data_IF_175966461580
#
_entry.id   IF_175966461580
#
_cell.length_a   1.000
_cell.length_b   1.000
_cell.length_c   1.000
_cell.angle_alpha   90.00
_cell.angle_beta   90.00
_cell.angle_gamma   90.00
#
_symmetry.space_group_name_H-M   'P 1'
#
loop_
_entity.id
_entity.type
_entity.pdbx_description
1 polymer ?
#
# COMPACT_ATOMS: atom_id res chain seq x y z
N UNK A 1 -63.24 -31.12 -27.08
CA UNK A 1 -63.11 -29.99 -26.44
C UNK A 1 -62.01 -29.65 -25.45
N UNK A 2 -61.54 -29.01 -26.19
CA UNK A 2 -59.56 -29.04 -25.46
C UNK A 2 -59.46 -27.12 -25.41
N UNK A 3 -59.13 -27.09 -23.85
CA UNK A 3 -59.35 -25.87 -23.27
C UNK A 3 -57.41 -25.52 -23.74
N UNK A 4 -57.27 -24.08 -24.02
CA UNK A 4 -56.13 -23.66 -24.27
C UNK A 4 -55.35 -22.81 -22.52
N UNK A 5 -54.35 -23.04 -22.31
CA UNK A 5 -53.73 -22.22 -21.18
C UNK A 5 -52.58 -21.19 -21.64
N UNK A 6 -52.67 -20.23 -21.80
CA UNK A 6 -51.69 -19.38 -22.02
C UNK A 6 -51.02 -18.71 -20.19
N UNK A 7 -49.80 -19.59 -20.64
CA UNK A 7 -48.55 -18.66 -19.48
C UNK A 7 -48.51 -17.36 -19.60
N UNK A 8 -48.50 -16.30 -19.03
CA UNK A 8 -48.26 -15.33 -18.63
C UNK A 8 -46.77 -14.92 -18.08
N UNK A 9 -45.57 -15.11 -18.77
CA UNK A 9 -44.78 -14.64 -17.91
C UNK A 9 -44.46 -13.57 -17.16
N UNK A 10 -44.21 -13.30 -15.80
CA UNK A 10 -44.20 -11.94 -15.22
C UNK A 10 -42.64 -11.63 -15.52
N UNK A 11 -41.85 -10.75 -16.16
CA UNK A 11 -40.58 -9.90 -16.24
C UNK A 11 -40.39 -9.27 -15.23
N UNK A 12 -40.01 -9.85 -13.74
CA UNK A 12 -39.21 -8.85 -12.89
C UNK A 12 -38.22 -8.20 -13.40
N UNK A 13 -38.09 -6.66 -13.15
CA UNK A 13 -36.85 -5.91 -13.35
C UNK A 13 -36.33 -5.63 -11.75
N UNK A 14 -35.46 -6.36 -11.74
CA UNK A 14 -34.36 -6.28 -10.78
C UNK A 14 -33.56 -4.96 -11.01
N UNK A 15 -33.62 -3.64 -9.96
CA UNK A 15 -32.83 -3.01 -10.07
C UNK A 15 -31.57 -2.86 -9.23
N UNK A 16 -30.35 -3.20 -10.53
CA UNK A 16 -28.95 -3.10 -10.10
C UNK A 16 -28.86 -1.70 -9.33
N UNK A 17 -28.27 -2.11 -8.00
CA UNK A 17 -27.82 -0.79 -7.35
C UNK A 17 -26.57 -0.11 -8.15
N UNK A 18 -27.12 0.93 -8.28
CA UNK A 18 -25.48 1.85 -9.03
C UNK A 18 -23.79 1.67 -7.78
N UNK A 19 -23.55 0.60 -8.08
CA UNK A 19 -22.02 0.70 -7.69
C UNK A 19 -21.84 2.30 -7.25
N UNK A 20 -21.78 2.96 -6.59
CA UNK A 20 -21.03 4.54 -6.76
C UNK A 20 -19.71 3.86 -6.89
N UNK A 21 -18.66 4.19 -7.83
CA UNK A 21 -17.18 4.10 -7.89
C UNK A 21 -16.87 5.07 -7.40
N UNK A 22 -16.88 5.71 -6.23
CA UNK A 22 -16.34 6.21 -5.43
C UNK A 22 -14.63 5.96 -5.17
N UNK A 23 -14.40 6.64 -6.49
CA UNK A 23 -12.85 6.64 -6.22
C UNK A 23 -11.95 7.86 -5.79
N UNK A 24 -11.69 6.56 -4.54
CA UNK A 24 -10.95 7.53 -3.35
C UNK A 24 -10.09 8.31 -4.13
N UNK A 25 -10.04 9.45 -3.15
CA UNK A 25 -9.58 10.88 -3.93
C UNK A 25 -8.08 10.06 -3.95
N UNK A 26 -7.96 10.14 -5.62
CA UNK A 26 -6.29 10.38 -6.02
C UNK A 26 -5.61 11.45 -5.38
N UNK A 27 -5.75 11.74 -4.08
CA UNK A 27 -4.39 12.52 -3.56
C UNK A 27 -3.43 12.66 -3.95
N UNK A 28 -3.10 13.94 -4.27
CA UNK A 28 -1.87 13.95 -5.64
C UNK A 28 -0.78 13.67 -5.09
N UNK A 29 0.21 12.40 -5.42
CA UNK A 29 0.99 11.57 -4.56
C UNK A 29 2.22 12.04 -5.54
N UNK A 30 3.28 12.67 -4.74
CA UNK A 30 4.82 12.78 -5.26
C UNK A 30 5.33 12.09 -4.90
N UNK A 31 5.84 10.99 -5.55
CA UNK A 31 6.56 9.71 -5.85
C UNK A 31 7.92 10.30 -5.35
N UNK A 32 8.60 9.67 -4.41
CA UNK A 32 9.94 10.02 -4.43
C UNK A 32 11.09 9.61 -5.29
N UNK A 33 11.97 10.27 -5.72
CA UNK A 33 12.97 9.66 -6.78
C UNK A 33 14.43 8.64 -5.66
N UNK A 34 14.88 8.42 -6.26
CA UNK A 34 15.88 7.54 -5.35
C UNK A 34 16.77 8.54 -4.09
N UNK A 35 17.02 9.35 -4.96
CA UNK A 35 17.82 10.48 -4.02
C UNK A 35 17.01 11.14 -2.97
N UNK A 36 15.57 11.27 -2.83
CA UNK A 36 15.08 11.37 -2.13
C UNK A 36 14.59 10.54 -0.69
N UNK A 37 14.39 9.32 -1.42
CA UNK A 37 14.32 8.03 -0.55
C UNK A 37 15.98 7.96 0.41
N UNK A 38 17.36 8.30 -0.24
CA UNK A 38 18.43 8.11 0.13
C UNK A 38 18.37 9.02 1.48
N UNK A 39 18.18 10.27 0.74
CA UNK A 39 18.08 11.30 1.99
C UNK A 39 17.15 11.63 3.11
N UNK A 40 16.17 10.63 2.96
CA UNK A 40 14.75 10.90 3.46
C UNK A 40 14.67 9.58 4.70
N UNK A 41 14.99 8.88 4.28
CA UNK A 41 14.22 7.38 5.08
C UNK A 41 15.83 6.77 5.56
N UNK A 42 17.31 6.26 4.38
CA UNK A 42 18.11 5.70 5.07
C UNK A 42 18.75 6.48 6.39
N UNK A 43 19.10 5.38 7.41
CA UNK A 43 19.85 6.10 8.83
C UNK A 43 18.48 6.47 9.64
N UNK A 44 17.41 6.47 8.96
CA UNK A 44 16.58 6.80 10.29
C UNK A 44 15.18 6.06 10.15
N UNK A 45 15.41 5.85 11.41
CA UNK A 45 14.20 4.56 12.21
C UNK A 45 12.52 5.22 11.37
N UNK A 46 11.86 4.33 11.35
CA UNK A 46 10.49 4.80 11.13
C UNK A 46 9.57 4.01 11.58
N UNK A 47 8.57 4.46 11.76
CA UNK A 47 7.30 3.47 12.14
C UNK A 47 6.51 3.52 10.83
N UNK A 48 5.87 2.62 10.86
CA UNK A 48 5.05 1.61 9.32
C UNK A 48 3.88 1.57 10.53
N UNK A 49 2.54 2.07 9.44
CA UNK A 49 1.09 1.64 9.95
C UNK A 49 0.50 1.13 8.61
N UNK A 50 0.50 -0.21 8.53
CA UNK A 50 0.00 -0.72 7.74
C UNK A 50 -1.43 -1.25 7.34
N UNK A 51 -2.37 -0.20 6.70
CA UNK A 51 -3.86 0.05 6.20
C UNK A 51 -4.78 -1.15 6.26
N UNK A 52 -3.97 -2.26 5.34
CA UNK A 52 -4.79 -3.56 5.25
C UNK A 52 -4.91 -4.59 6.75
N UNK A 53 -3.74 -4.39 7.25
CA UNK A 53 -3.33 -5.18 8.35
C UNK A 53 -3.89 -4.65 9.67
N UNK A 54 -3.98 -3.24 9.73
CA UNK A 54 -3.52 -2.48 11.42
C UNK A 54 -2.25 -2.47 12.00
N UNK A 55 -1.88 -3.53 11.18
CA UNK A 55 0.05 -3.86 12.12
C UNK A 55 1.01 -2.29 12.09
N UNK A 56 1.10 -2.35 13.28
CA UNK A 56 2.35 -1.05 13.25
C UNK A 56 3.69 -1.80 13.77
N UNK A 57 4.85 -1.18 13.29
CA UNK A 57 6.24 -1.89 12.65
C UNK A 57 7.24 -0.71 12.59
N UNK A 58 8.26 -0.58 13.29
CA UNK A 58 9.81 -0.21 13.24
C UNK A 58 10.45 -0.60 12.22
N UNK A 59 11.27 0.25 11.49
CA UNK A 59 12.04 -0.43 10.48
C UNK A 59 12.83 0.84 10.36
N UNK A 60 14.00 0.25 9.93
CA UNK A 60 15.45 0.81 10.29
C UNK A 60 16.40 0.43 8.76
N UNK A 61 16.35 0.97 7.70
CA UNK A 61 17.23 0.99 6.57
C UNK A 61 18.68 1.80 6.74
N UNK A 62 19.99 0.85 7.26
CA UNK A 62 21.13 0.74 7.09
C UNK A 62 21.62 1.35 5.81
N UNK A 63 22.55 2.52 6.08
CA UNK A 63 23.56 2.79 4.46
C UNK A 63 24.44 0.83 3.96
N UNK A 64 24.60 0.11 4.66
CA UNK A 64 25.66 -0.86 4.64
C UNK A 64 24.96 -1.80 4.09
N UNK A 65 23.53 -1.59 3.53
CA UNK A 65 22.09 -2.50 3.00
C UNK A 65 21.41 -3.29 3.80
N UNK A 66 21.67 -3.16 5.03
CA UNK A 66 21.00 -4.17 5.94
C UNK A 66 19.72 -3.15 6.42
N UNK A 67 18.64 -4.50 6.78
CA UNK A 67 17.09 -3.54 7.55
C UNK A 67 16.96 -4.69 8.48
N UNK A 68 16.46 -3.66 9.78
CA UNK A 68 15.73 -4.20 10.72
C UNK A 68 14.34 -3.90 10.54
N UNK A 69 13.31 -4.91 11.03
CA UNK A 69 11.82 -5.01 11.60
C UNK A 69 11.86 -5.59 12.59
N UNK A 70 10.48 -4.65 14.03
CA UNK A 70 10.17 -4.95 14.53
C UNK A 70 8.67 -4.63 14.64
N UNK A 71 7.69 -5.26 15.03
CA UNK A 71 6.40 -5.99 15.33
C UNK A 71 6.14 -4.63 16.37
N UNK A 72 5.52 -3.74 16.53
CA UNK A 72 5.28 -2.85 17.62
C UNK A 72 3.30 -3.31 18.30
N UNK A 73 3.04 -3.78 17.46
CA UNK A 73 1.51 -4.77 17.74
C UNK A 73 1.74 -6.02 18.32
N UNK A 74 2.67 -6.46 18.70
CA UNK A 74 2.89 -8.13 19.21
C UNK A 74 4.76 -8.82 18.79
N UNK A 75 4.31 -9.79 19.37
CA UNK A 75 5.35 -10.66 18.42
C UNK A 75 6.29 -10.23 17.29
N UNK A 76 7.46 -10.27 16.89
CA UNK A 76 8.13 -10.36 16.04
C UNK A 76 9.08 -9.19 15.50
N UNK A 77 10.53 -10.18 15.47
CA UNK A 77 11.90 -9.42 14.62
C UNK A 77 12.45 -10.02 13.51
N UNK A 78 13.32 -9.32 12.60
CA UNK A 78 13.54 -9.57 11.64
C UNK A 78 14.43 -8.57 10.90
N UNK A 79 15.79 -9.24 10.56
CA UNK A 79 16.57 -8.80 9.39
C UNK A 79 16.96 -9.13 8.40
N UNK A 80 17.40 -8.11 7.36
CA UNK A 80 17.31 -8.90 6.41
C UNK A 80 18.36 -7.78 5.09
N UNK A 81 17.96 -7.43 4.32
CA UNK A 81 18.60 -6.57 3.38
C UNK A 81 17.71 -5.89 2.25
N UNK A 82 18.72 -4.46 2.19
CA UNK A 82 17.58 -4.07 1.11
C UNK A 82 18.41 -3.22 0.37
N UNK A 83 17.27 -2.90 -1.02
CA UNK A 83 18.24 -2.37 -1.97
C UNK A 83 17.09 -1.49 -2.72
N UNK A 84 17.91 -0.04 -3.41
CA UNK A 84 17.31 0.91 -4.12
C UNK A 84 17.19 0.86 -5.55
N UNK A 85 16.22 0.91 -6.18
CA UNK A 85 16.28 0.92 -7.69
C UNK A 85 16.73 2.24 -8.49
N UNK A 86 17.17 2.57 -9.43
CA UNK A 86 17.16 3.88 -10.18
C UNK A 86 16.05 4.17 -10.19
N UNK A 87 14.14 3.63 -10.13
CA UNK A 87 13.32 4.09 -10.08
C UNK A 87 12.54 4.34 -8.97
N UNK A 88 12.90 4.40 -7.99
CA UNK A 88 12.66 4.19 -6.71
C UNK A 88 11.87 3.70 -5.94
N UNK A 89 12.20 2.20 -6.58
CA UNK A 89 11.75 1.34 -6.10
C UNK A 89 12.42 0.61 -5.06
N UNK A 90 11.75 0.63 -3.94
CA UNK A 90 13.09 -0.06 -2.34
C UNK A 90 12.23 -1.23 -2.68
N UNK A 91 13.40 -2.52 -2.40
CA UNK A 91 13.16 -3.94 -2.21
C UNK A 91 13.64 -4.28 -1.09
N UNK A 92 12.89 -5.31 -0.46
CA UNK A 92 13.53 -5.60 1.05
C UNK A 92 13.34 -7.30 0.68
N UNK A 93 15.01 -7.94 1.46
CA UNK A 93 14.40 -9.71 1.16
C UNK A 93 15.14 -9.83 2.63
N UNK A 94 14.01 -10.74 3.20
CA UNK A 94 13.98 -11.46 4.67
C UNK A 94 13.30 -12.62 4.58
N UNK A 95 14.27 -13.32 5.74
CA UNK A 95 13.79 -14.96 5.97
C UNK A 95 12.08 -15.22 5.48
N UNK A 96 10.91 -14.41 5.98
CA UNK A 96 9.84 -14.64 5.84
C UNK A 96 9.13 -13.37 4.49
N UNK A 97 9.81 -12.59 4.40
CA UNK A 97 9.45 -11.42 4.01
C UNK A 97 10.15 -10.67 2.47
N UNK A 98 9.74 -10.49 1.59
CA UNK A 98 9.90 -10.26 0.17
C UNK A 98 9.36 -9.29 -0.79
N UNK A 99 9.77 -8.25 -0.92
CA UNK A 99 8.92 -7.00 -1.99
C UNK A 99 9.36 -5.16 -1.74
N UNK A 100 8.76 -5.21 -2.81
CA UNK A 100 9.12 -3.56 -3.02
C UNK A 100 8.00 -3.09 -2.46
N UNK A 101 8.50 -1.87 -2.35
CA UNK A 101 7.72 -0.70 -2.24
C UNK A 101 8.02 0.56 -2.67
N UNK A 102 7.49 1.51 -3.55
CA UNK A 102 7.14 2.89 -4.10
C UNK A 102 6.92 3.89 -2.81
N UNK A 103 7.60 4.80 -2.62
CA UNK A 103 7.38 5.83 -1.42
C UNK A 103 7.12 7.20 -2.42
N UNK A 104 5.96 8.08 -1.17
CA UNK A 104 5.43 8.98 -1.92
C UNK A 104 4.82 10.09 -0.61
N UNK A 105 5.02 10.98 -1.03
CA UNK A 105 4.46 12.20 0.19
C UNK A 105 3.34 12.66 -0.46
N UNK A 106 1.82 13.06 0.11
CA UNK A 106 0.93 13.45 0.21
C UNK A 106 0.92 14.67 0.17
N UNK A 107 0.71 15.74 -1.07
CA UNK A 107 0.67 16.80 -1.08
C UNK A 107 0.42 17.69 -0.23
N UNK A 108 -1.15 17.44 0.15
CA UNK A 108 -1.54 18.47 0.97
C UNK A 108 -1.01 18.76 2.02
N UNK A 109 -0.38 17.67 2.68
CA UNK A 109 0.56 17.47 3.94
C UNK A 109 1.90 17.34 4.54
N UNK A 110 2.47 16.97 3.46
CA UNK A 110 3.14 16.37 3.18
C UNK A 110 3.62 14.46 3.57
N UNK A 111 2.79 14.46 4.37
CA UNK A 111 2.73 13.21 4.90
C UNK A 111 3.15 12.17 4.33
N UNK A 112 4.01 10.86 4.49
CA UNK A 112 4.84 10.14 3.72
C UNK A 112 4.62 8.74 3.67
N UNK A 113 4.46 8.01 2.80
CA UNK A 113 3.35 6.51 2.76
C UNK A 113 4.25 5.83 1.70
N UNK A 114 3.68 4.71 1.42
CA UNK A 114 4.12 3.50 0.67
C UNK A 114 2.95 2.87 -0.68
N UNK A 115 3.07 2.43 -1.43
CA UNK A 115 2.21 1.69 -2.28
C UNK A 115 3.38 0.93 -2.91
N UNK A 116 2.61 -0.61 -3.93
CA UNK A 116 3.27 -1.78 -4.74
C UNK A 116 3.42 -1.19 -5.88
N UNK A 117 2.90 -0.15 -6.34
CA UNK A 117 3.40 0.53 -7.80
C UNK A 117 3.12 2.03 -7.85
N UNK A 118 3.96 2.64 -8.73
CA UNK A 118 3.99 4.41 -9.27
C UNK A 118 2.60 4.05 -9.62
N UNK A 119 1.63 3.67 -10.51
CA UNK A 119 0.43 4.08 -10.70
C UNK A 119 -0.48 5.08 -9.46
N UNK A 120 -0.70 6.09 -10.17
CA UNK A 120 -1.61 7.29 -9.25
C UNK A 120 -2.62 6.86 -8.24
N UNK A 121 -3.32 5.50 -8.81
CA UNK A 121 -4.16 5.05 -7.92
C UNK A 121 -4.19 3.37 -7.13
N UNK A 122 -2.51 3.62 -7.02
CA UNK A 122 -2.31 2.07 -6.59
C UNK A 122 -2.45 2.43 -5.08
N UNK A 123 -3.36 1.09 -4.58
CA UNK A 123 -3.71 1.47 -3.02
C UNK A 123 -2.39 1.65 -2.08
N UNK A 124 -2.79 2.77 -0.89
CA UNK A 124 -1.58 2.72 -0.35
C UNK A 124 -1.65 1.56 0.39
N UNK A 125 -0.31 1.02 0.61
CA UNK A 125 0.33 -0.09 1.71
C UNK A 125 0.55 0.45 2.92
N UNK A 126 0.76 1.02 3.09
CA UNK A 126 1.15 1.74 4.80
C UNK A 126 1.73 3.49 4.53
N UNK A 127 1.14 4.18 5.80
CA UNK A 127 1.55 5.62 6.29
C UNK A 127 2.96 5.48 6.85
N UNK A 128 3.83 6.00 7.01
CA UNK A 128 5.29 6.39 7.52
C UNK A 128 5.45 7.58 8.50
N UNK A 129 6.04 7.49 9.59
CA UNK A 129 6.01 8.56 10.25
C UNK A 129 7.48 8.21 10.74
N UNK A 130 8.40 9.05 11.00
CA UNK A 130 9.81 9.07 12.04
C UNK A 130 9.35 8.82 13.65
N UNK A 131 10.66 8.12 13.39
CA UNK A 131 10.30 7.77 15.21
C UNK A 131 11.50 8.84 15.92
#
# INVERSE_FOLDING_TARGET
>A
MFTRYAIRTLLCVAAVPAISDDSAPTHDRVFLSKTEIESTLIGKPIVSNNLATGMVSSWQFYSDGRVDFANRSGPGRASGKWFLNPDGAMCVTMISRTGCRYWFRIEKDGALANANTREPNAPTVAEIRFE
#
